data_IF_707791895812
#
_entry.id   IF_707791895812
#
_cell.length_a   1.000
_cell.length_b   1.000
_cell.length_c   1.000
_cell.angle_alpha   90.00
_cell.angle_beta   90.00
_cell.angle_gamma   90.00
#
_symmetry.space_group_name_H-M   'P 1'
#
loop_
_entity.id
_entity.type
_entity.pdbx_description
1 polymer ?
#
# COMPACT_ATOMS: atom_id res chain seq x y z
N UNK A 1 44.21 63.66 -24.32
CA UNK A 1 43.92 63.02 -23.19
C UNK A 1 42.78 62.62 -22.75
N UNK A 2 41.53 62.26 -24.24
CA UNK A 2 40.15 61.99 -23.92
C UNK A 2 40.12 60.42 -24.61
N UNK A 3 40.41 59.48 -25.37
CA UNK A 3 40.67 58.32 -25.72
C UNK A 3 40.39 57.21 -25.07
N UNK A 4 40.49 57.03 -23.73
CA UNK A 4 40.53 55.91 -23.15
C UNK A 4 38.93 55.86 -22.61
N UNK A 5 38.58 56.54 -22.19
CA UNK A 5 37.06 56.52 -21.27
C UNK A 5 35.87 56.02 -22.16
N UNK A 6 36.16 55.85 -23.52
CA UNK A 6 34.94 55.20 -24.19
C UNK A 6 35.34 53.71 -24.95
N UNK A 7 36.59 53.76 -24.70
CA UNK A 7 37.08 52.30 -24.58
C UNK A 7 36.73 51.16 -24.00
N UNK A 8 36.72 52.15 -22.64
CA UNK A 8 36.23 51.48 -21.27
C UNK A 8 34.83 51.15 -21.01
N UNK A 9 34.27 51.59 -21.83
CA UNK A 9 32.57 51.63 -21.62
C UNK A 9 31.91 50.52 -22.30
N UNK A 10 32.66 50.68 -23.58
CA UNK A 10 32.29 49.66 -24.12
C UNK A 10 32.18 48.17 -23.68
N UNK A 11 33.41 47.66 -23.34
CA UNK A 11 34.05 46.68 -22.71
C UNK A 11 33.14 46.54 -21.74
N UNK A 12 32.81 47.23 -21.07
CA UNK A 12 31.69 47.07 -19.47
C UNK A 12 30.21 46.14 -19.83
N UNK A 13 29.95 47.45 -21.03
CA UNK A 13 28.37 47.31 -21.59
C UNK A 13 28.19 46.09 -22.27
N UNK A 14 29.26 45.87 -23.07
CA UNK A 14 29.37 44.16 -23.56
C UNK A 14 29.71 42.81 -22.08
N UNK A 15 30.28 43.26 -21.72
CA UNK A 15 30.40 42.14 -20.11
C UNK A 15 28.71 42.56 -20.05
N UNK A 16 28.14 43.63 -19.40
CA UNK A 16 26.89 43.82 -19.29
C UNK A 16 26.18 42.54 -19.69
N UNK A 17 26.04 43.23 -21.23
CA UNK A 17 25.24 42.47 -22.22
C UNK A 17 25.37 41.38 -22.22
N UNK A 18 26.90 40.69 -21.93
CA UNK A 18 26.74 39.02 -22.39
C UNK A 18 26.56 38.34 -20.56
N UNK A 19 26.27 39.17 -19.47
CA UNK A 19 25.96 38.68 -18.63
C UNK A 19 24.24 38.37 -18.46
N UNK A 20 23.72 39.41 -18.69
CA UNK A 20 22.41 39.71 -18.80
C UNK A 20 21.62 38.53 -19.89
N UNK A 21 22.46 38.30 -21.32
CA UNK A 21 22.22 36.98 -22.39
C UNK A 21 22.82 35.99 -21.48
N UNK A 22 23.06 35.72 -20.22
CA UNK A 22 23.62 34.44 -19.14
C UNK A 22 22.45 33.92 -18.11
N UNK A 23 21.73 35.22 -18.12
CA UNK A 23 20.55 35.02 -17.36
C UNK A 23 18.95 34.59 -17.94
N UNK A 24 18.88 33.58 -17.55
CA UNK A 24 17.81 32.46 -17.64
C UNK A 24 16.59 33.62 -17.83
N UNK A 25 16.10 33.47 -18.58
CA UNK A 25 14.83 34.89 -18.83
C UNK A 25 13.67 33.84 -17.96
N UNK A 26 13.15 34.80 -17.44
CA UNK A 26 11.80 34.38 -16.38
C UNK A 26 10.90 33.38 -17.11
N UNK A 27 10.60 33.83 -18.52
CA UNK A 27 9.64 32.01 -19.54
C UNK A 27 10.19 31.59 -19.50
N UNK A 28 11.74 31.70 -19.69
CA UNK A 28 12.52 30.39 -19.76
C UNK A 28 12.56 29.54 -18.47
N UNK A 29 12.34 29.97 -17.55
CA UNK A 29 12.68 29.20 -16.41
C UNK A 29 10.95 28.91 -15.78
N UNK A 30 9.97 29.29 -16.24
CA UNK A 30 8.38 29.07 -15.89
C UNK A 30 8.45 27.72 -16.89
N UNK A 31 8.74 28.12 -18.21
CA UNK A 31 8.80 26.77 -19.03
C UNK A 31 9.71 25.49 -19.12
N UNK A 32 10.45 25.68 -18.35
CA UNK A 32 11.34 24.61 -17.89
C UNK A 32 10.71 23.68 -16.63
N UNK A 33 10.12 24.53 -15.28
CA UNK A 33 9.19 24.46 -14.51
C UNK A 33 7.90 23.65 -15.06
N UNK A 34 7.43 23.79 -15.61
CA UNK A 34 6.22 23.47 -16.33
C UNK A 34 6.60 22.32 -17.44
N UNK A 35 7.72 21.63 -17.92
CA UNK A 35 8.03 20.70 -18.54
C UNK A 35 8.30 19.61 -17.56
N UNK A 36 8.36 20.11 -16.16
CA UNK A 36 9.19 19.21 -14.94
C UNK A 36 7.73 18.70 -14.64
N UNK A 37 6.56 19.75 -14.45
CA UNK A 37 5.18 19.45 -14.44
C UNK A 37 4.78 18.69 -15.14
N UNK A 38 4.69 18.63 -16.34
CA UNK A 38 4.59 17.58 -17.56
C UNK A 38 4.86 16.14 -17.49
N UNK A 39 6.58 16.53 -16.89
CA UNK A 39 7.07 15.32 -16.82
C UNK A 39 6.59 14.05 -15.51
N UNK A 40 6.52 15.18 -14.35
CA UNK A 40 5.84 14.57 -13.08
C UNK A 40 4.39 13.61 -13.03
N UNK A 41 3.40 14.38 -14.07
CA UNK A 41 2.70 13.67 -14.46
C UNK A 41 2.24 12.47 -14.83
N UNK A 42 2.95 13.05 -16.16
CA UNK A 42 3.18 11.23 -16.93
C UNK A 42 3.96 10.56 -15.96
N UNK A 43 4.99 10.61 -15.28
CA UNK A 43 5.00 9.54 -14.42
C UNK A 43 4.26 8.63 -13.48
N UNK A 44 3.37 9.85 -12.90
CA UNK A 44 2.13 9.86 -11.68
C UNK A 44 1.03 8.90 -12.66
N UNK A 45 0.84 9.08 -13.26
CA UNK A 45 0.17 8.79 -14.36
C UNK A 45 0.14 7.07 -14.86
N UNK A 46 1.33 6.95 -15.17
CA UNK A 46 2.48 5.56 -16.12
C UNK A 46 2.83 4.80 -14.79
N UNK A 47 2.70 5.22 -13.47
CA UNK A 47 3.45 4.58 -12.75
C UNK A 47 2.47 3.43 -12.10
N UNK A 48 2.74 2.08 -12.38
CA UNK A 48 2.51 1.01 -11.73
C UNK A 48 2.63 0.31 -10.08
N UNK A 49 1.59 0.42 -9.25
CA UNK A 49 1.30 0.17 -7.80
C UNK A 49 2.16 -0.98 -7.64
N UNK A 50 1.93 -2.26 -8.29
CA UNK A 50 1.94 -3.73 -8.19
C UNK A 50 3.05 -3.61 -9.16
N UNK A 51 4.66 -3.41 -8.78
CA UNK A 51 5.66 -3.73 -9.22
C UNK A 51 6.80 -4.03 -9.01
N UNK A 52 8.03 -4.75 -9.29
CA UNK A 52 8.80 -4.97 -8.85
C UNK A 52 9.22 -4.70 -7.10
N UNK A 53 9.51 -3.43 -6.95
CA UNK A 53 9.51 -2.71 -5.53
C UNK A 53 8.79 -2.95 -4.85
N UNK A 54 7.75 -3.57 -4.63
CA UNK A 54 5.96 -3.45 -4.30
C UNK A 54 6.36 -5.16 -3.95
N UNK A 55 6.52 -5.72 -4.59
CA UNK A 55 6.14 -7.23 -4.60
C UNK A 55 6.62 -8.18 -3.57
N UNK A 56 7.94 -7.49 -2.99
CA UNK A 56 8.98 -8.46 -1.70
C UNK A 56 9.30 -8.33 -0.93
N UNK A 57 9.38 -6.91 -1.11
CA UNK A 57 10.11 -6.26 0.39
C UNK A 57 9.66 -5.27 1.15
N UNK A 58 9.66 -4.93 2.38
CA UNK A 58 8.17 -3.85 2.85
C UNK A 58 9.12 -2.55 2.74
N UNK A 59 10.64 -2.59 3.05
CA UNK A 59 11.25 -1.03 2.80
C UNK A 59 10.78 -0.98 1.90
N UNK A 60 11.65 -1.31 0.39
CA UNK A 60 11.55 -0.85 -0.48
C UNK A 60 10.20 -0.58 -1.51
N UNK A 61 8.98 -1.04 -1.05
CA UNK A 61 7.59 -1.31 -0.78
C UNK A 61 7.01 0.21 0.16
N UNK A 62 7.67 0.93 0.89
CA UNK A 62 7.12 1.41 2.10
C UNK A 62 7.61 2.98 1.88
N UNK A 63 9.43 2.63 0.72
CA UNK A 63 9.82 3.81 0.50
C UNK A 63 9.52 4.73 -0.83
N UNK A 64 8.93 3.17 -1.63
CA UNK A 64 8.37 3.56 -3.24
C UNK A 64 6.77 4.20 -2.82
N UNK A 65 5.81 3.75 -1.82
CA UNK A 65 4.84 4.78 -1.49
C UNK A 65 4.87 6.19 -0.83
N UNK A 66 6.05 6.14 0.00
CA UNK A 66 6.79 7.80 0.16
C UNK A 66 6.84 8.52 -0.68
N UNK A 67 8.06 8.17 -2.00
CA UNK A 67 8.33 8.65 -2.98
C UNK A 67 7.23 8.84 -4.06
N UNK A 68 6.16 8.21 -3.97
CA UNK A 68 5.20 8.63 -4.66
C UNK A 68 3.72 9.86 -4.01
N UNK A 69 4.24 10.05 -2.74
CA UNK A 69 3.43 10.26 -2.05
C UNK A 69 4.01 12.53 -2.16
N UNK A 70 5.71 12.38 -2.46
CA UNK A 70 6.42 13.23 -2.37
C UNK A 70 6.16 13.75 -3.80
N UNK A 71 5.77 12.90 -4.90
CA UNK A 71 5.54 13.78 -6.49
C UNK A 71 3.94 14.05 -5.92
N UNK A 72 3.21 13.59 -5.29
CA UNK A 72 1.95 14.22 -5.24
C UNK A 72 1.89 15.30 -4.60
N UNK A 73 3.28 15.65 -3.69
CA UNK A 73 2.97 16.79 -2.42
C UNK A 73 3.70 18.11 -3.37
N UNK A 74 4.80 17.84 -4.05
CA UNK A 74 4.92 18.22 -5.53
C UNK A 74 4.71 19.45 -6.49
N UNK A 75 2.98 18.30 -6.61
CA UNK A 75 2.24 18.64 -8.12
C UNK A 75 1.24 19.61 -6.77
N UNK A 76 0.93 19.44 -5.69
CA UNK A 76 0.19 20.41 -4.85
C UNK A 76 0.87 21.48 -4.88
N UNK A 77 1.88 21.51 -4.12
CA UNK A 77 2.71 22.93 -4.39
C UNK A 77 3.34 23.90 -5.65
N UNK A 78 3.15 22.97 -6.28
CA UNK A 78 3.40 23.85 -7.41
C UNK A 78 1.83 24.69 -7.99
N UNK A 79 0.96 24.45 -7.19
CA UNK A 79 -0.52 25.33 -7.32
C UNK A 79 -0.03 26.85 -7.07
N UNK A 80 0.91 27.30 -6.38
CA UNK A 80 1.47 28.59 -5.90
C UNK A 80 2.20 29.37 -7.79
N UNK A 81 2.30 28.19 -8.00
CA UNK A 81 2.68 28.72 -9.75
C UNK A 81 1.28 29.66 -10.26
N UNK A 82 0.36 29.31 -10.14
CA UNK A 82 -0.61 29.84 -10.97
C UNK A 82 -0.97 31.07 -10.98
N UNK A 83 -0.23 31.81 -9.96
CA UNK A 83 -0.42 33.61 -9.75
C UNK A 83 0.88 33.66 -10.52
N UNK A 84 1.43 33.26 -11.66
CA UNK A 84 2.53 33.88 -12.67
C UNK A 84 1.18 33.38 -13.82
N UNK A 85 0.44 33.39 -14.27
CA UNK A 85 -0.67 33.40 -15.47
C UNK A 85 0.06 32.13 -16.36
N UNK A 86 0.26 30.80 -16.36
CA UNK A 86 0.29 30.12 -16.72
C UNK A 86 -1.13 29.59 -17.98
N UNK A 87 -0.68 29.53 -18.77
CA UNK A 87 -1.60 28.18 -19.81
C UNK A 87 -2.38 27.35 -19.91
N UNK A 88 -1.47 26.28 -18.82
CA UNK A 88 -1.78 25.12 -18.21
C UNK A 88 -2.23 25.29 -17.07
N UNK A 89 -3.66 24.33 -16.72
CA UNK A 89 -4.60 24.44 -14.99
C UNK A 89 -3.43 23.20 -14.06
N UNK A 90 -2.93 23.75 -13.85
CA UNK A 90 -2.35 22.82 -12.88
C UNK A 90 -3.00 22.24 -11.67
N UNK A 91 -4.32 22.91 -11.39
CA UNK A 91 -5.74 21.97 -10.70
C UNK A 91 -6.18 20.77 -11.53
N UNK A 92 -6.32 20.96 -13.07
CA UNK A 92 -6.53 19.82 -13.50
C UNK A 92 -5.61 18.93 -13.42
N UNK A 93 -4.28 19.15 -13.41
CA UNK A 93 -3.35 18.00 -13.57
C UNK A 93 -2.87 17.07 -12.67
N UNK A 94 -3.17 17.89 -11.52
CA UNK A 94 -3.17 17.26 -10.09
C UNK A 94 -4.12 16.42 -9.83
N UNK A 95 -5.48 16.86 -10.14
CA UNK A 95 -6.69 15.58 -10.61
C UNK A 95 -6.45 15.00 -11.05
N UNK A 96 -6.28 15.00 -12.11
CA UNK A 96 -6.15 13.71 -13.15
C UNK A 96 -5.19 13.10 -12.24
N UNK A 97 -3.72 13.23 -11.82
CA UNK A 97 -3.02 12.20 -11.42
C UNK A 97 -3.86 11.76 -9.95
N UNK A 98 -4.50 12.70 -9.05
CA UNK A 98 -5.15 11.80 -8.04
C UNK A 98 -6.03 10.96 -8.48
N UNK A 99 -7.29 11.25 -9.46
CA UNK A 99 -8.27 9.99 -10.06
C UNK A 99 -7.27 8.96 -10.70
N UNK A 100 -6.37 8.95 -11.33
CA UNK A 100 -5.68 7.70 -11.67
C UNK A 100 -5.07 6.91 -10.31
N UNK A 101 -4.62 7.83 -9.65
CA UNK A 101 -3.79 7.19 -8.24
C UNK A 101 -4.71 6.25 -7.62
N UNK A 102 -6.25 6.94 -7.42
CA UNK A 102 -7.74 6.76 -6.66
C UNK A 102 -8.07 5.24 -7.28
N UNK A 103 -8.28 5.45 -8.69
CA UNK A 103 -8.67 4.17 -9.45
C UNK A 103 -7.88 2.89 -9.70
N UNK A 104 -6.22 3.31 -9.51
CA UNK A 104 -5.21 1.92 -9.41
C UNK A 104 -5.23 0.95 -8.06
N UNK A 105 -5.77 1.91 -6.51
CA UNK A 105 -5.67 1.79 -5.27
C UNK A 105 -7.18 1.22 -5.35
N UNK A 106 -8.21 1.53 -6.05
CA UNK A 106 -9.61 0.78 -6.26
C UNK A 106 -9.34 -0.51 -6.54
N UNK A 107 -8.63 -0.35 -7.54
CA UNK A 107 -8.80 -2.18 -8.34
C UNK A 107 -7.64 -3.15 -7.39
N UNK A 108 -6.78 -2.69 -6.19
CA UNK A 108 -6.16 -3.30 -5.64
C UNK A 108 -7.39 -3.82 -4.52
N UNK A 109 -8.13 -2.75 -4.20
CA UNK A 109 -9.37 -2.83 -3.17
C UNK A 109 -9.61 -3.97 -3.64
N UNK A 110 -10.87 -3.90 -4.81
CA UNK A 110 -11.51 -4.56 -5.28
C UNK A 110 -10.78 -6.02 -5.36
N UNK A 111 -9.76 -6.14 -6.30
CA UNK A 111 -8.78 -7.18 -5.74
C UNK A 111 -8.56 -8.16 -4.47
N UNK A 112 -8.57 -7.18 -3.64
CA UNK A 112 -9.00 -8.17 -2.01
C UNK A 112 -10.50 -8.58 -1.70
N UNK A 113 -11.54 -7.59 -1.88
CA UNK A 113 -12.59 -7.91 -1.56
C UNK A 113 -13.02 -8.74 -2.75
N UNK A 114 -12.41 -9.28 -3.82
CA UNK A 114 -12.87 -10.84 -4.34
C UNK A 114 -12.43 -12.15 -3.28
N UNK A 115 -11.37 -11.82 -2.86
CA UNK A 115 -10.22 -12.60 -2.59
C UNK A 115 -11.17 -13.14 -1.08
N UNK A 116 -11.73 -12.02 -0.32
CA UNK A 116 -12.13 -12.31 0.74
C UNK A 116 -13.59 -12.90 0.48
N UNK A 117 -14.58 -12.12 -0.47
CA UNK A 117 -15.89 -12.59 -0.61
C UNK A 117 -15.83 -14.24 -1.25
N UNK A 118 -14.68 -14.60 -2.23
CA UNK A 118 -14.36 -16.50 -1.65
C UNK A 118 -13.66 -17.06 -0.37
N UNK A 119 -13.54 -16.08 0.43
CA UNK A 119 -12.41 -16.30 1.83
C UNK A 119 -13.85 -17.05 2.84
N UNK A 120 -15.11 -16.09 2.89
CA UNK A 120 -16.00 -16.17 2.72
C UNK A 120 -17.07 -17.06 2.89
N UNK A 121 -17.11 -17.27 1.35
CA UNK A 121 -17.54 -18.74 1.30
C UNK A 121 -17.15 -20.06 0.90
N UNK A 122 -15.81 -20.48 1.37
CA UNK A 122 -14.90 -21.26 1.28
C UNK A 122 -14.27 -21.71 2.88
N UNK A 123 -13.72 -22.92 2.74
CA UNK A 123 -13.29 -22.70 4.16
C UNK A 123 -11.60 -22.37 4.59
N UNK A 124 -11.14 -22.37 3.21
CA UNK A 124 -9.78 -22.13 2.94
C UNK A 124 -9.41 -21.85 1.72
N UNK A 125 -8.69 -20.31 1.66
CA UNK A 125 -8.49 -20.46 0.05
C UNK A 125 -6.95 -21.51 -0.19
N UNK A 126 -6.84 -21.24 -1.18
CA UNK A 126 -5.41 -21.98 -1.65
C UNK A 126 -4.05 -21.17 -1.82
N UNK A 127 -2.78 -21.83 -2.00
CA UNK A 127 -1.95 -20.98 -1.58
C UNK A 127 -1.14 -19.81 -2.57
N UNK A 128 -1.98 -20.20 -3.50
CA UNK A 128 -1.66 -19.01 -4.48
C UNK A 128 -2.88 -17.56 -4.33
N UNK A 129 -3.73 -18.13 -3.88
CA UNK A 129 -4.88 -16.68 -3.27
C UNK A 129 -4.23 -16.33 -1.96
N UNK A 130 -3.60 -17.03 -1.00
CA UNK A 130 -2.97 -16.65 0.00
C UNK A 130 -1.92 -15.65 -0.57
N UNK A 131 -1.41 -15.76 -1.26
CA UNK A 131 0.21 -14.98 -2.02
C UNK A 131 -0.48 -14.39 -2.46
N UNK A 132 -1.57 -13.94 -3.28
CA UNK A 132 -2.02 -12.68 -3.63
C UNK A 132 -2.57 -11.49 -2.73
N UNK A 133 -3.60 -12.09 -2.09
CA UNK A 133 -4.02 -11.79 -1.11
C UNK A 133 -3.10 -11.05 0.11
N UNK A 134 -1.80 -11.77 0.66
CA UNK A 134 -0.86 -10.93 1.35
C UNK A 134 -0.08 -10.14 0.26
N UNK A 135 0.25 -10.04 -0.85
CA UNK A 135 0.80 -9.01 -1.65
C UNK A 135 -0.16 -7.51 -2.11
N UNK A 136 -1.13 -8.08 -1.87
CA UNK A 136 -2.21 -6.88 -2.17
C UNK A 136 -2.59 -6.23 -0.18
N UNK A 137 -2.57 -7.14 0.59
CA UNK A 137 -3.24 -6.50 1.71
C UNK A 137 -1.77 -5.88 2.09
N UNK A 138 -0.48 -6.31 2.25
CA UNK A 138 0.48 -5.61 2.39
C UNK A 138 0.58 -4.21 1.83
N UNK A 139 0.53 -4.07 0.23
CA UNK A 139 0.73 -2.81 -0.60
C UNK A 139 -0.51 -2.14 0.52
N UNK A 140 -1.89 -2.53 0.79
CA UNK A 140 -2.44 -1.13 1.02
C UNK A 140 -2.53 -0.78 2.49
N UNK A 141 -1.38 -1.73 3.37
CA UNK A 141 -1.10 -1.29 4.67
C UNK A 141 -0.07 -0.33 4.13
N UNK A 142 1.13 -0.58 3.27
CA UNK A 142 2.04 0.84 2.68
C UNK A 142 1.28 1.69 2.11
N UNK A 143 0.24 1.66 1.77
CA UNK A 143 -0.41 2.90 0.60
C UNK A 143 -1.00 3.67 2.05
N UNK A 144 -1.07 2.89 2.65
CA UNK A 144 -2.33 4.09 4.03
C UNK A 144 -1.66 4.50 4.82
N UNK A 145 -0.43 4.10 4.54
CA UNK A 145 0.59 4.93 5.62
C UNK A 145 1.04 6.90 5.20
N UNK A 146 0.83 6.78 3.63
CA UNK A 146 1.14 7.75 3.13
C UNK A 146 -0.15 8.25 2.32
N UNK A 147 -1.11 7.60 1.74
CA UNK A 147 -2.75 8.17 1.17
C UNK A 147 -3.68 7.27 2.30
N UNK A 148 -4.64 8.58 2.42
CA UNK A 148 -5.88 7.43 3.22
C UNK A 148 -6.79 6.32 2.05
N UNK A 149 -6.41 5.64 2.66
CA UNK A 149 -7.07 4.39 2.63
C UNK A 149 -7.59 3.76 3.43
N UNK A 150 -8.93 3.17 3.32
CA UNK A 150 -9.63 2.14 4.52
C UNK A 150 -9.77 0.80 4.17
N UNK A 151 -8.39 0.33 5.02
CA UNK A 151 -8.36 -1.40 5.17
C UNK A 151 -9.22 -2.08 6.33
N UNK A 152 -9.77 -1.05 7.17
CA UNK A 152 -10.23 -2.14 8.41
C UNK A 152 -11.15 -3.43 8.08
N UNK A 153 -11.99 -2.55 7.41
CA UNK A 153 -13.13 -3.94 6.89
C UNK A 153 -12.38 -5.52 6.06
N UNK A 154 -11.10 -5.64 6.11
CA UNK A 154 -10.23 -6.09 5.52
C UNK A 154 -10.29 -7.14 6.58
N UNK A 155 -9.55 -6.59 8.28
CA UNK A 155 -9.41 -7.17 9.16
C UNK A 155 -10.80 -7.84 9.76
N UNK A 156 -11.36 -7.23 9.44
CA UNK A 156 -13.29 -7.52 10.19
C UNK A 156 -13.70 -8.65 9.25
N UNK A 157 -13.24 -8.50 7.54
CA UNK A 157 -13.55 -9.94 7.25
C UNK A 157 -12.91 -11.45 7.68
N UNK A 158 -11.70 -11.01 7.91
CA UNK A 158 -11.15 -12.11 8.46
C UNK A 158 -11.00 -12.90 9.59
N UNK A 159 -11.67 -11.65 10.83
CA UNK A 159 -11.82 -11.72 12.34
C UNK A 159 -13.34 -12.58 12.15
N UNK A 160 -14.37 -11.78 11.39
CA UNK A 160 -15.57 -13.02 11.02
C UNK A 160 -15.84 -14.05 10.93
N UNK A 161 -14.71 -14.21 10.24
CA UNK A 161 -14.45 -16.27 9.41
C UNK A 161 -14.07 -16.93 10.84
N UNK A 162 -12.72 -16.29 12.07
CA UNK A 162 -12.39 -16.97 12.76
C UNK A 162 -13.59 -17.05 13.91
N UNK A 163 -14.61 -15.67 14.46
CA UNK A 163 -15.15 -16.04 14.87
C UNK A 163 -16.29 -17.32 14.99
N UNK A 164 -16.79 -17.34 13.40
CA UNK A 164 -17.46 -18.16 13.11
C UNK A 164 -16.81 -19.66 13.21
N UNK A 165 -15.85 -19.79 13.12
CA UNK A 165 -14.78 -21.30 13.97
C UNK A 165 -14.76 -21.36 15.09
N UNK A 166 -14.62 -20.56 15.65
CA UNK A 166 -14.31 -20.30 17.52
C UNK A 166 -16.27 -20.92 17.68
N UNK A 167 -17.08 -20.28 17.23
CA UNK A 167 -18.63 -20.54 17.45
C UNK A 167 -19.25 -21.61 17.39
N UNK A 168 -18.44 -22.20 16.07
CA UNK A 168 -18.22 -23.63 15.72
C UNK A 168 -17.61 -24.82 16.80
N UNK A 169 -16.42 -24.28 17.19
CA UNK A 169 -15.80 -25.12 17.75
C UNK A 169 -16.76 -25.69 19.53
N UNK A 170 -17.51 -24.05 19.98
CA UNK A 170 -17.79 -24.07 21.02
C UNK A 170 -18.92 -24.83 21.16
N UNK A 171 -19.71 -24.97 19.86
CA UNK A 171 -21.01 -25.87 20.04
C UNK A 171 -20.94 -27.32 19.48
N UNK A 172 -19.44 -27.60 18.99
CA UNK A 172 -19.64 -29.00 18.65
C UNK A 172 -19.38 -29.91 20.32
N UNK A 173 -19.80 -31.28 19.28
CA UNK A 173 -19.71 -32.45 20.14
C UNK A 173 -18.42 -33.29 19.88
N UNK A 174 -17.97 -33.30 18.86
CA UNK A 174 -16.84 -34.40 18.08
C UNK A 174 -15.39 -33.86 18.51
N UNK A 175 -14.30 -34.48 18.77
CA UNK A 175 -13.07 -34.35 18.92
C UNK A 175 -12.88 -33.26 17.11
N UNK A 176 -13.05 -34.47 16.32
CA UNK A 176 -13.05 -34.07 15.13
C UNK A 176 -13.15 -32.90 14.37
N UNK A 177 -14.28 -32.11 14.50
CA UNK A 177 -15.33 -30.90 13.63
C UNK A 177 -14.09 -29.68 14.48
N UNK A 178 -13.81 -30.01 15.98
CA UNK A 178 -13.13 -28.79 16.70
C UNK A 178 -11.57 -29.02 16.08
N UNK A 179 -11.35 -30.04 15.83
CA UNK A 179 -9.95 -30.44 14.87
C UNK A 179 -9.69 -29.77 13.40
N UNK A 180 -10.89 -29.67 13.17
CA UNK A 180 -10.82 -29.01 11.76
C UNK A 180 -11.01 -28.05 12.06
N UNK A 181 -11.75 -27.27 12.84
CA UNK A 181 -11.56 -25.56 13.03
C UNK A 181 -10.33 -25.26 13.39
N UNK A 182 -9.73 -25.89 14.23
CA UNK A 182 -8.52 -25.42 15.20
C UNK A 182 -7.75 -25.51 13.45
N UNK A 183 -7.33 -26.26 12.74
CA UNK A 183 -7.13 -27.01 11.52
C UNK A 183 -6.63 -25.07 10.53
N UNK A 184 -8.33 -25.06 10.27
CA UNK A 184 -8.38 -24.02 9.51
C UNK A 184 -7.51 -22.12 9.75
N UNK A 185 -7.99 -22.18 11.11
CA UNK A 185 -7.51 -21.28 11.51
C UNK A 185 -6.08 -21.23 12.09
N UNK A 186 -5.54 -22.04 12.11
CA UNK A 186 -3.99 -22.37 12.01
C UNK A 186 -3.72 -22.15 10.78
N UNK A 187 -3.89 -22.92 9.30
CA UNK A 187 -3.56 -22.36 8.28
C UNK A 187 -3.87 -21.04 8.03
N UNK A 188 -5.04 -20.11 8.06
CA UNK A 188 -4.85 -18.86 8.35
C UNK A 188 -4.13 -17.91 8.50
N UNK A 189 -3.62 -18.40 9.82
CA UNK A 189 -2.57 -17.75 10.83
C UNK A 189 -0.90 -17.80 10.17
N UNK A 190 -0.65 -19.26 9.82
CA UNK A 190 0.36 -19.23 8.87
C UNK A 190 0.36 -19.01 7.03
N UNK A 191 -0.50 -18.43 7.13
CA UNK A 191 -0.73 -17.88 5.33
C UNK A 191 -0.73 -16.77 5.36
N UNK A 192 -1.44 -15.76 6.22
CA UNK A 192 -1.77 -14.46 6.48
C UNK A 192 -0.87 -14.10 7.71
N UNK A 193 0.53 -13.89 7.50
CA UNK A 193 1.81 -13.06 8.29
C UNK A 193 1.11 -12.12 9.55
N UNK A 194 0.75 -11.26 8.98
CA UNK A 194 0.03 -10.29 9.56
C UNK A 194 -0.85 -9.80 10.75
N UNK A 195 -1.34 -11.67 10.56
CA UNK A 195 -2.66 -11.80 11.61
C UNK A 195 -2.12 -12.67 12.47
N UNK A 196 -1.03 -13.48 12.25
CA UNK A 196 -0.51 -14.62 12.73
C UNK A 196 -1.00 -14.49 14.37
N UNK A 197 -0.39 -13.67 14.92
CA UNK A 197 -0.33 -13.53 16.68
C UNK A 197 -1.62 -13.11 17.26
N UNK A 198 -2.44 -12.37 16.85
CA UNK A 198 -3.77 -12.66 16.72
C UNK A 198 -4.53 -13.51 16.94
N UNK A 199 -4.77 -14.14 15.42
CA UNK A 199 -5.05 -15.27 15.47
C UNK A 199 -4.73 -16.91 16.42
N UNK A 200 -3.27 -16.92 16.48
CA UNK A 200 -2.31 -17.63 17.43
C UNK A 200 -3.28 -17.67 18.81
N UNK A 201 -3.54 -16.41 19.08
CA UNK A 201 -4.44 -16.44 20.35
C UNK A 201 -5.25 -16.67 20.43
N UNK A 202 -5.93 -16.26 19.62
CA UNK A 202 -7.30 -17.14 19.60
C UNK A 202 -7.82 -18.63 19.46
N UNK A 203 -7.04 -19.10 18.56
CA UNK A 203 -6.86 -20.47 19.01
C UNK A 203 -5.84 -21.30 20.33
N UNK A 204 -5.11 -20.32 20.97
CA UNK A 204 -5.18 -20.67 22.34
C UNK A 204 -6.12 -20.71 23.52
N UNK A 205 -6.85 -19.44 23.00
CA UNK A 205 -7.81 -19.43 24.07
C UNK A 205 -8.85 -20.47 24.01
N UNK A 206 -9.10 -20.91 22.65
CA UNK A 206 -10.21 -22.03 22.41
C UNK A 206 -9.99 -23.50 23.15
N UNK A 207 -8.58 -23.40 22.72
CA UNK A 207 -7.63 -24.69 23.39
C UNK A 207 -7.92 -24.87 24.95
N UNK A 208 -7.38 -23.88 25.75
CA UNK A 208 -7.77 -23.58 27.09
C UNK A 208 -9.30 -23.72 28.04
N UNK A 209 -10.09 -22.86 26.87
CA UNK A 209 -11.28 -23.52 26.92
C UNK A 209 -11.96 -24.84 26.89
N UNK A 210 -11.50 -25.31 25.82
CA UNK A 210 -12.00 -26.71 25.65
C UNK A 210 -11.47 -27.81 26.37
N UNK A 211 -9.97 -27.61 27.31
CA UNK A 211 -9.47 -28.17 27.88
C UNK A 211 -10.81 -28.10 28.96
N UNK A 212 -10.89 -26.74 29.79
CA UNK A 212 -11.47 -26.71 30.97
C UNK A 212 -12.89 -27.36 30.69
N UNK A 213 -13.79 -27.38 29.69
CA UNK A 213 -14.90 -27.83 29.43
C UNK A 213 -14.67 -29.58 29.46
N UNK A 214 -14.30 -29.81 28.44
CA UNK A 214 -14.25 -31.54 28.04
C UNK A 214 -12.67 -32.20 29.36
N UNK A 215 -12.02 -31.55 29.68
CA UNK A 215 -11.39 -32.27 30.52
C UNK A 215 -9.99 -32.59 30.16
N UNK A 216 -9.11 -32.98 30.86
CA UNK A 216 -7.73 -33.27 30.49
C UNK A 216 -7.36 -34.44 29.50
N UNK A 217 -8.38 -35.39 29.05
CA UNK A 217 -8.25 -36.73 28.22
C UNK A 217 -8.90 -36.36 26.74
N UNK A 218 -9.87 -35.58 27.05
CA UNK A 218 -10.25 -35.04 26.26
C UNK A 218 -9.59 -34.07 25.09
N UNK A 219 -8.47 -33.51 25.78
CA UNK A 219 -7.82 -32.42 25.64
C UNK A 219 -6.12 -33.12 25.01
N UNK A 220 -6.01 -34.38 25.33
CA UNK A 220 -4.90 -35.15 24.97
C UNK A 220 -5.34 -36.06 23.66
N UNK A 221 -6.63 -36.28 23.50
CA UNK A 221 -6.93 -36.93 22.29
C UNK A 221 -7.21 -35.79 21.30
N UNK A 222 -7.21 -34.43 21.75
CA UNK A 222 -7.65 -33.39 20.88
C UNK A 222 -5.72 -33.11 20.57
N UNK A 223 -5.17 -33.22 21.16
CA UNK A 223 -3.74 -33.14 20.64
C UNK A 223 -3.06 -34.15 19.90
N UNK A 224 -3.36 -35.09 19.80
CA UNK A 224 -3.47 -36.49 19.06
C UNK A 224 -3.75 -36.27 17.70
N UNK A 225 -4.75 -36.04 17.67
CA UNK A 225 -5.32 -35.76 16.04
C UNK A 225 -4.84 -34.45 15.60
N UNK A 226 -4.87 -33.73 16.23
CA UNK A 226 -4.45 -31.99 15.24
C UNK A 226 -2.71 -32.87 15.59
N UNK A 227 -2.07 -33.49 15.91
CA UNK A 227 -0.63 -33.55 15.51
C UNK A 227 -0.14 -34.47 14.62
N UNK A 228 -1.26 -35.56 14.22
CA UNK A 228 -1.23 -36.88 13.64
C UNK A 228 -1.63 -36.61 11.54
N UNK A 229 -1.79 -35.29 11.52
CA UNK A 229 -1.72 -34.50 10.40
C UNK A 229 -0.29 -33.60 10.95
N UNK A 230 0.42 -33.75 9.80
CA UNK A 230 1.76 -33.17 10.10
C UNK A 230 1.57 -31.79 8.88
N UNK A 231 0.56 -31.14 8.94
CA UNK A 231 0.03 -30.08 7.82
C UNK A 231 1.42 -29.40 7.93
N UNK A 232 1.76 -29.95 6.51
CA UNK A 232 2.99 -29.09 5.42
C UNK A 232 2.84 -27.42 5.44
#
# INVERSE_FOLDING_TARGET
MYYDMHSNRDTLLDAMIRSLKELTSYSQMLQSIFRKIEELKNELINQELLNSDTQEFSKNRDEFYRKLNEKIFTLNQAKILIHFNMQNDIHKIEQECLESLETKIKTICSSVDKLLTKFSQENILARVEYDHFNLYYCNLISIRQEIKVHIEKIEEAIFDKIQMWECSIKKESTVQDVTINLKNMKRVSNSVPSFKIKINERIDEMLKCYKTTHGAMAFARLGTIFNQDRVA
#
